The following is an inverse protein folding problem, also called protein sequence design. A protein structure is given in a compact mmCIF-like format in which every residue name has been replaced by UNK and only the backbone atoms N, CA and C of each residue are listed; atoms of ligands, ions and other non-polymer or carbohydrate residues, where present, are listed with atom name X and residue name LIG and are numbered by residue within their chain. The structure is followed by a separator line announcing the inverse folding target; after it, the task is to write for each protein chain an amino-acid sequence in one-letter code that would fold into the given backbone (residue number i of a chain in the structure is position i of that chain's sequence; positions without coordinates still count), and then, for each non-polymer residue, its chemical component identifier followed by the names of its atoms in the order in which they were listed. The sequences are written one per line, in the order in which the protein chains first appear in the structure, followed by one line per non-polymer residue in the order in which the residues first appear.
data_IF_789361523053
#
_entry.id   IF_789361523053
#
_cell.length_a   1.000
_cell.length_b   1.000
_cell.length_c   1.000
_cell.angle_alpha   90.00
_cell.angle_beta   90.00
_cell.angle_gamma   90.00
#
_symmetry.space_group_name_H-M   'P 1'
#
loop_
_entity.id
_entity.type
_entity.pdbx_description
1 polymer ?
#
# COMPACT_ATOMS: atom_id res chain seq x y z
N UNK A 1 8.26 13.46 8.72
CA UNK A 1 8.98 15.00 8.55
C UNK A 1 8.31 15.50 7.37
N UNK A 2 7.56 16.37 7.71
CA UNK A 2 7.38 17.83 6.24
C UNK A 2 8.04 18.05 5.85
N UNK A 3 7.99 18.00 4.71
CA UNK A 3 8.24 18.28 3.42
C UNK A 3 8.13 19.65 2.97
N UNK A 4 8.11 21.37 3.20
CA UNK A 4 7.87 21.86 2.73
C UNK A 4 7.54 22.52 1.56
N UNK A 5 7.01 23.69 0.57
CA UNK A 5 7.14 23.67 -0.43
C UNK A 5 8.62 24.38 -1.05
N UNK A 6 9.26 24.61 -0.12
CA UNK A 6 10.68 25.20 -0.07
C UNK A 6 11.65 23.96 -0.44
N UNK A 7 11.03 22.79 0.83
CA UNK A 7 12.42 21.81 0.64
C UNK A 7 11.63 21.12 -0.76
N UNK A 8 10.71 20.83 -1.64
CA UNK A 8 10.83 20.41 -2.75
C UNK A 8 11.36 21.27 -3.93
N UNK A 9 11.26 22.84 -3.46
CA UNK A 9 11.94 23.93 -4.82
C UNK A 9 13.44 23.20 -5.12
N UNK A 10 14.08 23.35 -3.66
CA UNK A 10 15.28 23.07 -3.13
C UNK A 10 15.63 21.56 -3.98
N UNK A 11 14.86 20.53 -3.39
CA UNK A 11 15.11 18.96 -4.11
C UNK A 11 15.18 19.08 -5.34
N UNK A 12 14.34 20.00 -6.12
CA UNK A 12 13.92 19.52 -7.72
C UNK A 12 15.39 20.95 -8.64
N UNK A 13 15.55 21.93 -7.42
CA UNK A 13 16.38 22.60 -8.50
C UNK A 13 17.83 21.74 -7.96
N UNK A 14 18.18 21.51 -6.60
CA UNK A 14 19.90 21.01 -6.68
C UNK A 14 20.01 19.33 -6.60
N UNK A 15 18.88 18.75 -6.04
CA UNK A 15 19.61 17.04 -6.53
C UNK A 15 19.03 16.33 -8.02
N UNK A 16 17.72 16.93 -8.86
CA UNK A 16 17.61 17.24 -9.98
C UNK A 16 18.70 18.12 -10.74
N UNK A 17 18.83 18.67 -11.05
CA UNK A 17 19.85 19.47 -11.73
C UNK A 17 21.40 18.93 -11.48
N UNK A 18 21.74 17.88 -10.48
CA UNK A 18 23.31 17.14 -9.92
C UNK A 18 22.95 15.78 -10.71
N UNK A 19 21.70 15.46 -10.96
CA UNK A 19 21.55 13.97 -11.27
C UNK A 19 20.67 13.98 -12.80
N UNK A 20 20.53 15.04 -13.31
CA UNK A 20 20.20 15.16 -14.71
C UNK A 20 21.55 15.65 -15.23
N UNK A 21 22.61 14.82 -15.70
CA UNK A 21 23.67 15.06 -16.66
C UNK A 21 23.26 14.85 -17.65
N UNK A 22 23.07 16.28 -18.62
CA UNK A 22 22.60 16.28 -19.99
C UNK A 22 23.80 15.07 -20.92
N UNK A 23 22.96 13.65 -20.81
CA UNK A 23 24.15 13.34 -21.96
C UNK A 23 23.23 13.74 -23.36
N UNK A 24 23.75 14.64 -24.37
CA UNK A 24 23.47 15.43 -25.79
C UNK A 24 22.47 14.18 -26.40
N UNK A 25 23.52 12.64 -26.68
CA UNK A 25 22.93 11.71 -27.36
C UNK A 25 21.94 10.92 -26.63
N UNK A 26 21.86 10.98 -25.28
CA UNK A 26 20.93 10.26 -24.73
C UNK A 26 20.03 11.20 -24.46
N UNK A 27 18.70 10.97 -25.24
CA UNK A 27 17.57 11.97 -25.42
C UNK A 27 16.79 11.64 -23.92
N UNK A 28 17.00 10.67 -23.09
CA UNK A 28 16.21 10.60 -21.70
C UNK A 28 16.29 11.20 -20.49
N UNK A 29 15.34 12.61 -20.29
CA UNK A 29 15.13 12.83 -19.12
C UNK A 29 15.32 11.55 -18.19
N UNK A 30 15.88 11.41 -16.83
CA UNK A 30 16.14 10.20 -16.18
C UNK A 30 14.87 11.03 -15.19
N UNK A 31 13.93 9.87 -15.02
CA UNK A 31 12.78 10.39 -14.01
C UNK A 31 13.21 9.75 -12.42
N UNK A 32 13.03 10.50 -11.61
CA UNK A 32 13.47 9.95 -9.91
C UNK A 32 12.73 9.36 -9.33
N UNK A 33 13.01 7.74 -9.20
CA UNK A 33 12.30 6.78 -8.88
C UNK A 33 11.01 7.25 -7.25
N UNK A 34 11.51 8.57 -7.84
CA UNK A 34 11.06 8.99 -5.92
C UNK A 34 8.91 9.10 -6.46
N UNK A 35 7.90 8.65 -5.82
CA UNK A 35 6.81 9.24 -5.93
C UNK A 35 6.16 10.22 -4.61
N UNK A 36 6.08 11.12 -4.57
CA UNK A 36 5.50 11.55 -3.67
C UNK A 36 3.99 11.42 -3.19
N UNK A 37 3.70 11.35 -1.83
CA UNK A 37 2.83 11.09 -0.98
C UNK A 37 1.39 11.90 -1.56
N UNK A 38 1.24 12.28 -2.82
CA UNK A 38 -0.08 12.78 -3.20
C UNK A 38 -1.43 11.76 -3.45
N UNK A 39 -2.38 12.65 -3.22
CA UNK A 39 -3.91 11.86 -3.84
C UNK A 39 -3.63 11.53 -5.13
N UNK A 40 -3.35 11.56 -5.95
CA UNK A 40 -2.83 11.33 -7.43
C UNK A 40 -1.70 11.65 -7.34
N UNK A 41 -1.38 10.25 -7.47
CA UNK A 41 0.40 10.08 -8.29
C UNK A 41 0.35 10.03 -9.37
N UNK A 42 0.99 10.84 -10.21
CA UNK A 42 1.33 10.87 -11.56
C UNK A 42 2.20 9.57 -11.88
N UNK A 43 1.33 8.45 -12.71
CA UNK A 43 2.02 7.48 -12.89
C UNK A 43 2.78 7.60 -14.62
N UNK A 44 4.37 8.86 -14.96
CA UNK A 44 4.41 9.40 -15.32
C UNK A 44 5.72 8.41 -16.73
N UNK A 45 6.04 7.48 -15.76
CA UNK A 45 7.11 6.90 -15.90
C UNK A 45 6.50 5.39 -16.53
N UNK A 46 7.83 4.87 -17.65
CA UNK A 46 7.75 3.08 -18.30
C UNK A 46 7.62 2.41 -17.24
N UNK A 47 8.51 2.30 -16.50
CA UNK A 47 9.12 1.82 -15.31
C UNK A 47 7.84 1.70 -14.37
N UNK A 48 7.12 2.81 -13.69
CA UNK A 48 6.53 2.79 -12.81
C UNK A 48 5.28 1.87 -13.52
N UNK A 49 4.78 2.47 -14.40
CA UNK A 49 3.55 1.68 -15.37
C UNK A 49 3.65 0.11 -15.64
N UNK A 50 5.14 -0.65 -16.00
CA UNK A 50 5.42 -2.00 -16.05
C UNK A 50 5.11 -2.19 -14.00
N UNK A 51 6.02 -1.62 -13.47
CA UNK A 51 6.12 -2.43 -11.94
C UNK A 51 4.32 -2.50 -11.30
N UNK A 52 3.28 -1.12 -11.79
CA UNK A 52 1.99 -1.19 -11.53
C UNK A 52 1.46 -2.55 -11.87
N UNK A 53 1.72 -2.69 -13.16
CA UNK A 53 1.10 -3.59 -14.16
C UNK A 53 1.56 -4.98 -13.71
N UNK A 54 2.73 -5.02 -13.17
CA UNK A 54 3.00 -6.89 -12.49
C UNK A 54 2.66 -6.52 -11.61
N UNK A 55 2.22 -5.99 -10.57
CA UNK A 55 1.90 -5.68 -9.19
C UNK A 55 0.29 -6.06 -9.48
N UNK A 56 -0.38 -5.66 -10.17
CA UNK A 56 -1.67 -5.88 -10.52
C UNK A 56 -2.15 -7.33 -10.94
N UNK A 57 -1.53 -7.26 -11.64
CA UNK A 57 -1.28 -9.32 -12.09
C UNK A 57 -1.19 -10.41 -11.16
N UNK A 58 -0.40 -9.53 -9.69
CA UNK A 58 0.24 -10.57 -9.03
C UNK A 58 -0.83 -10.58 -7.85
N UNK A 59 -1.57 -9.37 -7.95
CA UNK A 59 -2.75 -8.88 -7.00
C UNK A 59 -4.08 -10.16 -7.40
N UNK A 60 -3.70 -9.70 -8.66
CA UNK A 60 -5.06 -10.75 -9.14
C UNK A 60 -5.61 -11.95 -9.42
N UNK A 61 -3.91 -12.34 -9.86
CA UNK A 61 -4.09 -14.13 -9.12
C UNK A 61 -3.63 -14.57 -7.96
N UNK A 62 -3.24 -14.05 -7.50
CA UNK A 62 -3.34 -14.45 -5.84
C UNK A 62 -4.70 -15.10 -5.23
N UNK A 63 -4.56 -16.25 -4.81
CA UNK A 63 -5.67 -16.85 -3.86
C UNK A 63 -5.67 -16.13 -2.26
N UNK A 64 -4.67 -16.20 -1.57
CA UNK A 64 -4.09 -14.85 -0.59
C UNK A 64 -3.15 -14.25 -0.49
N UNK A 65 -3.34 -13.04 0.36
CA UNK A 65 -2.61 -11.63 -0.02
C UNK A 65 -2.27 -11.37 1.47
N UNK A 66 -1.26 -11.51 2.13
CA UNK A 66 -0.90 -11.02 3.53
C UNK A 66 -0.62 -9.66 3.45
N UNK A 67 -1.09 -8.73 4.34
CA UNK A 67 -0.74 -7.41 4.43
C UNK A 67 0.00 -6.91 5.90
N UNK A 68 1.18 -6.82 5.57
CA UNK A 68 2.01 -6.50 7.25
C UNK A 68 2.41 -4.79 7.47
N UNK A 69 2.08 -4.12 8.10
CA UNK A 69 2.29 -3.03 8.63
C UNK A 69 1.79 -1.88 8.47
N UNK A 70 0.37 -2.17 7.42
CA UNK A 70 0.65 -1.29 6.18
C UNK A 70 -0.89 0.19 6.60
N UNK A 71 -0.39 0.76 6.44
CA UNK A 71 -1.22 1.96 7.13
C UNK A 71 -2.80 2.18 6.18
N UNK A 72 -2.54 1.94 4.95
CA UNK A 72 -3.83 1.60 4.22
C UNK A 72 -4.26 3.47 3.80
N UNK A 73 -3.45 4.12 3.48
CA UNK A 73 -3.47 5.77 3.22
C UNK A 73 -4.13 6.28 2.53
N UNK A 74 -5.22 7.35 2.21
CA UNK A 74 -6.18 7.77 1.34
C UNK A 74 -5.31 8.62 0.01
N UNK A 75 -4.29 8.14 0.35
CA UNK A 75 -3.44 8.63 -0.74
C UNK A 75 -2.64 7.02 -1.91
N UNK A 76 -3.54 5.92 -1.25
CA UNK A 76 -3.19 4.84 -1.91
C UNK A 76 -4.20 4.50 -2.48
N UNK A 77 -5.07 4.84 -3.10
CA UNK A 77 -6.30 4.27 -3.66
C UNK A 77 -6.25 3.35 -5.16
N UNK A 78 -4.62 3.33 -5.80
CA UNK A 78 -4.47 2.32 -6.79
C UNK A 78 -4.47 1.16 -6.45
N UNK A 79 -3.62 1.02 -4.93
CA UNK A 79 -3.69 -0.68 -4.16
C UNK A 79 -4.70 -1.10 -3.64
N UNK A 80 -5.74 -0.20 -3.18
CA UNK A 80 -6.95 -0.25 -2.82
C UNK A 80 -7.85 -1.03 -4.04
N UNK A 81 -8.00 -0.03 -5.00
CA UNK A 81 -8.54 -0.87 -5.96
C UNK A 81 -7.94 -1.80 -6.66
N UNK A 82 -6.88 -2.39 -6.83
CA UNK A 82 -6.11 -3.74 -7.38
C UNK A 82 -6.85 -4.59 -5.93
N UNK A 83 -7.23 -4.46 -4.63
CA UNK A 83 -7.58 -5.50 -3.70
C UNK A 83 -9.31 -5.96 -4.18
N UNK A 84 -9.63 -4.57 -4.37
CA UNK A 84 -11.19 -4.49 -4.99
C UNK A 84 -11.16 -5.26 -5.74
N UNK A 85 -10.54 -5.30 -7.07
CA UNK A 85 -10.60 -6.22 -8.04
C UNK A 85 -10.45 -8.03 -8.44
N UNK A 86 -9.83 -8.07 -7.20
CA UNK A 86 -9.73 -9.48 -6.88
C UNK A 86 -10.73 -10.20 -6.06
N UNK A 87 -11.64 -10.39 -6.33
CA UNK A 87 -12.84 -11.00 -5.36
C UNK A 87 -12.63 -12.41 -4.38
N UNK A 88 -11.77 -12.66 -5.29
CA UNK A 88 -11.64 -14.33 -4.76
C UNK A 88 -10.38 -14.40 -3.56
N UNK A 89 -9.54 -13.73 -3.52
CA UNK A 89 -8.55 -13.94 -2.73
C UNK A 89 -9.34 -13.48 -1.29
N UNK A 90 -8.30 -14.72 -0.26
CA UNK A 90 -8.45 -14.23 1.07
C UNK A 90 -7.12 -12.56 1.62
N UNK A 91 -7.73 -11.94 2.06
CA UNK A 91 -7.14 -10.80 2.23
C UNK A 91 -6.30 -10.88 3.96
N UNK A 92 -5.54 -11.19 4.46
CA UNK A 92 -5.22 -11.16 5.98
C UNK A 92 -4.40 -9.74 5.99
N UNK A 93 -4.69 -8.63 6.99
CA UNK A 93 -4.23 -7.81 7.50
C UNK A 93 -3.55 -7.96 9.04
N UNK A 94 -2.45 -7.97 9.13
CA UNK A 94 -1.54 -8.08 10.47
C UNK A 94 -0.88 -6.79 10.93
N UNK A 95 -1.46 -5.78 11.79
CA UNK A 95 -1.35 -4.87 12.65
C UNK A 95 -1.52 -4.09 14.02
N UNK A 96 -0.68 -3.60 14.62
CA UNK A 96 -0.83 -3.81 16.37
C UNK A 96 -1.72 -2.52 16.24
N UNK A 97 -1.83 -1.63 15.42
CA UNK A 97 -3.35 -0.77 15.83
C UNK A 97 -4.42 -1.24 14.77
N UNK A 98 -5.23 -2.15 15.85
CA UNK A 98 -6.53 -2.76 15.24
C UNK A 98 -7.70 -1.39 14.76
N UNK A 99 -7.35 -0.56 15.81
CA UNK A 99 -8.86 0.16 15.24
C UNK A 99 -8.44 1.15 14.04
N UNK A 100 -7.35 1.82 14.12
CA UNK A 100 -7.18 2.10 13.04
C UNK A 100 -7.09 1.76 11.57
N UNK A 101 -6.14 0.29 11.85
CA UNK A 101 -6.50 -0.76 10.45
C UNK A 101 -7.75 -1.29 9.98
N UNK A 102 -8.22 -1.21 11.21
CA UNK A 102 -9.60 -1.40 10.90
C UNK A 102 -10.67 -0.74 9.98
N UNK A 103 -10.47 0.60 10.41
CA UNK A 103 -11.00 1.84 9.90
C UNK A 103 -10.65 1.94 8.26
N UNK A 104 -9.32 1.96 8.53
CA UNK A 104 -8.66 2.20 7.48
C UNK A 104 -8.81 1.04 5.70
N UNK A 105 -9.31 -0.13 6.66
CA UNK A 105 -9.05 -1.35 5.71
C UNK A 105 -10.67 -1.32 5.10
N UNK A 106 -11.87 -1.08 5.98
CA UNK A 106 -13.01 -1.35 5.73
C UNK A 106 -13.05 0.03 4.45
N UNK A 107 -12.85 1.28 4.79
CA UNK A 107 -12.66 2.15 3.79
C UNK A 107 -11.83 1.90 2.82
N UNK A 108 -11.12 1.11 2.33
CA UNK A 108 -10.27 0.70 1.67
C UNK A 108 -10.92 -0.03 0.47
N UNK A 109 -11.77 -1.59 1.23
CA UNK A 109 -12.07 -2.74 0.43
C UNK A 109 -14.01 -2.41 0.69
N UNK A 110 -14.29 -1.37 0.83
CA UNK A 110 -15.96 -0.53 1.10
C UNK A 110 -16.97 -1.54 1.65
N UNK A 111 -15.78 -2.04 2.83
CA UNK A 111 -16.91 -2.95 4.07
C UNK A 111 -16.96 -1.70 5.09
N UNK A 112 -18.73 -2.53 6.05
CA UNK A 112 -18.99 -2.58 7.16
C UNK A 112 -18.49 -2.18 7.94
N UNK A 113 -17.88 -0.99 8.57
CA UNK A 113 -17.05 -1.33 9.84
C UNK A 113 -17.58 -1.76 10.90
N UNK A 114 -18.94 -2.04 11.07
CA UNK A 114 -19.40 -2.57 11.86
C UNK A 114 -20.18 -4.25 11.90
N UNK A 115 -19.48 -4.40 10.70
CA UNK A 115 -20.02 -6.13 10.80
C UNK A 115 -19.27 -6.82 10.53
N UNK A 116 -18.58 -7.32 11.71
CA UNK A 116 -17.92 -8.09 11.61
C UNK A 116 -17.95 -9.40 12.73
N UNK A 117 -16.94 -10.30 12.75
CA UNK A 117 -16.88 -11.14 13.80
C UNK A 117 -15.54 -11.12 14.46
N UNK A 118 -15.44 -11.43 16.03
CA UNK A 118 -14.25 -10.68 16.58
C UNK A 118 -14.41 -12.08 17.24
N UNK A 119 -12.92 -12.42 17.35
CA UNK A 119 -12.21 -13.71 18.24
C UNK A 119 -10.74 -13.07 18.56
N UNK A 120 -10.78 -14.29 19.57
CA UNK A 120 -9.43 -13.99 20.90
C UNK A 120 -8.71 -15.14 20.17
N UNK A 121 -7.11 -15.37 20.01
CA UNK A 121 -6.48 -16.42 19.27
C UNK A 121 -5.14 -15.74 19.60
N UNK A 122 -4.28 -16.78 20.77
CA UNK A 122 -3.45 -16.68 21.34
C UNK A 122 -2.76 -15.38 22.03
N UNK A 123 -3.74 -14.79 22.38
CA UNK A 123 -3.72 -13.11 22.63
C UNK A 123 -4.23 -12.43 21.99
N UNK A 124 -4.23 -12.29 20.71
CA UNK A 124 -4.49 -11.50 19.69
C UNK A 124 -6.01 -11.26 19.29
N UNK A 125 -6.92 -10.09 19.07
CA UNK A 125 -7.32 -9.44 18.79
C UNK A 125 -7.41 -10.11 17.43
N UNK A 126 -8.83 -11.00 16.65
CA UNK A 126 -9.20 -11.08 15.07
C UNK A 126 -10.14 -10.68 15.07
N UNK A 127 -10.41 -9.59 13.89
CA UNK A 127 -11.83 -9.15 13.23
C UNK A 127 -12.01 -9.99 11.90
N UNK A 128 -13.35 -10.71 11.45
CA UNK A 128 -13.28 -11.20 10.61
C UNK A 128 -14.57 -10.49 9.59
N UNK A 129 -14.36 -9.65 8.77
CA UNK A 129 -15.24 -8.91 7.59
C UNK A 129 -15.53 -10.10 6.45
N UNK A 130 -16.84 -10.25 6.35
CA UNK A 130 -17.46 -11.04 5.86
C UNK A 130 -16.37 -12.14 5.45
N UNK A 131 -15.89 -13.41 4.88
CA UNK A 131 -15.60 -14.91 4.74
C UNK A 131 -14.04 -14.52 4.16
N UNK A 132 -13.91 -13.35 3.88
CA UNK A 132 -12.96 -12.92 2.87
C UNK A 132 -11.69 -11.44 3.70
N UNK A 133 -12.19 -10.97 4.53
CA UNK A 133 -11.06 -10.17 4.83
C UNK A 133 -10.80 -10.18 6.54
N UNK A 134 -9.51 -10.93 6.51
CA UNK A 134 -8.82 -10.91 8.46
C UNK A 134 -8.23 -9.82 8.90
N UNK A 135 -8.37 -9.28 10.27
CA UNK A 135 -7.60 -8.17 10.68
C UNK A 135 -7.10 -9.28 11.75
N UNK A 136 -6.31 -8.91 12.22
CA UNK A 136 -5.00 -9.42 13.25
C UNK A 136 -4.49 -8.73 13.75
N UNK A 137 -4.84 -7.97 15.03
CA UNK A 137 -4.22 -7.14 16.24
C UNK A 137 -2.65 -7.92 16.48
N UNK A 138 -2.03 -7.73 15.98
CA UNK A 138 -0.51 -8.44 16.70
C UNK A 138 0.64 -7.59 16.35
N UNK A 139 1.87 -7.34 16.60
CA UNK A 139 3.24 -6.84 16.21
C UNK A 139 4.05 -7.98 15.47
N UNK A 140 4.28 -7.86 14.31
CA UNK A 140 4.77 -8.45 13.33
C UNK A 140 5.98 -9.99 14.01
N UNK A 141 6.61 -9.25 15.39
CA UNK A 141 7.31 -10.10 15.87
C UNK A 141 6.90 -11.67 16.97
N UNK A 142 5.27 -11.13 16.73
CA UNK A 142 4.43 -11.94 17.26
C UNK A 142 4.01 -13.24 16.97
N UNK A 143 3.64 -12.63 15.79
CA UNK A 143 2.90 -13.80 14.20
C UNK A 143 3.71 -14.59 13.68
N UNK A 144 3.35 -16.02 13.84
CA UNK A 144 4.16 -16.98 12.62
C UNK A 144 3.22 -16.99 11.38
N UNK A 145 4.13 -16.42 10.25
CA UNK A 145 3.23 -16.79 9.26
C UNK A 145 2.94 -17.86 8.46
N UNK A 146 3.25 -18.84 8.94
CA UNK A 146 2.84 -20.40 8.88
C UNK A 146 1.87 -20.78 9.42
N UNK A 147 1.23 -19.75 10.32
CA UNK A 147 -0.36 -19.99 11.14
C UNK A 147 -1.67 -19.49 10.96
N UNK A 148 -1.07 -18.85 9.42
CA UNK A 148 -2.11 -17.54 9.08
C UNK A 148 -2.59 -17.89 7.50
#
# INVERSE_FOLDING_TARGET
MRLTTIDLEDFFKNQLAAEISFDPDHKSIPIPSFLPPLKLRPVISKHYIDTWYHASQMILRASKIIILGYSFSSADNYFCDMLRENHDAQIIIIDKNMETASRNVCRCLQLDANRYTKQIKDGHEIRKYNNRVTIIGADLADVNLDDV
#
